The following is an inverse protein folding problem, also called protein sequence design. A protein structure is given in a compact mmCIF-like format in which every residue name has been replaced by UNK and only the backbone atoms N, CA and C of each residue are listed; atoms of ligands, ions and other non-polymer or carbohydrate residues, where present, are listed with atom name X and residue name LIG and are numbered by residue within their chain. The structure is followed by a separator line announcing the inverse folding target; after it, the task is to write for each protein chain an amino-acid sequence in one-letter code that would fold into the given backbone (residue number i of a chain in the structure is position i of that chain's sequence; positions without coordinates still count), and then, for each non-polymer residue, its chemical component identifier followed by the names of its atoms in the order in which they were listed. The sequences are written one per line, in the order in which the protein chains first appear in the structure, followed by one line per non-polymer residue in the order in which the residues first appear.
data_IF_770421893142
#
_entry.id   IF_770421893142
#
_cell.length_a   1.000
_cell.length_b   1.000
_cell.length_c   1.000
_cell.angle_alpha   90.00
_cell.angle_beta   90.00
_cell.angle_gamma   90.00
#
_symmetry.space_group_name_H-M   'P 1'
#
loop_
_entity.id
_entity.type
_entity.pdbx_description
1 polymer ?
#
# COMPACT_ATOMS: atom_id res chain seq x y z
N UNK A 1 -6.99 13.19 -6.29
CA UNK A 1 -5.60 12.83 -6.13
C UNK A 1 -5.47 11.77 -6.50
N UNK A 2 -5.86 10.55 -6.03
CA UNK A 2 -5.78 9.03 -6.63
C UNK A 2 -5.92 9.06 -8.08
N UNK A 3 -7.69 9.21 -8.00
CA UNK A 3 -8.46 9.06 -9.09
C UNK A 3 -7.80 10.23 -10.56
N UNK A 4 -7.38 11.09 -10.08
CA UNK A 4 -7.04 12.14 -11.10
C UNK A 4 -5.75 11.02 -11.86
N UNK A 5 -4.77 11.01 -10.82
CA UNK A 5 -3.66 9.95 -11.35
C UNK A 5 -4.11 8.64 -12.05
N UNK A 6 -4.86 8.51 -12.03
CA UNK A 6 -5.66 7.23 -12.81
C UNK A 6 -6.12 7.65 -14.19
N UNK A 7 -6.86 8.62 -14.18
CA UNK A 7 -7.37 9.34 -15.10
C UNK A 7 -6.41 10.05 -16.23
N UNK A 8 -5.01 10.79 -15.62
CA UNK A 8 -3.87 11.22 -16.42
C UNK A 8 -2.84 10.22 -16.98
N UNK A 9 -2.84 8.83 -16.45
CA UNK A 9 -2.18 7.81 -16.80
C UNK A 9 -3.35 6.91 -17.96
N UNK A 10 -4.35 7.83 -18.25
CA UNK A 10 -5.64 6.68 -19.12
C UNK A 10 -5.74 5.67 -18.78
N UNK A 11 -5.99 5.04 -17.39
CA UNK A 11 -6.17 4.52 -16.90
C UNK A 11 -7.45 3.66 -16.30
N UNK A 12 -8.49 5.00 -16.13
CA UNK A 12 -10.31 5.17 -15.92
C UNK A 12 -10.98 4.15 -16.24
N UNK A 13 -11.06 3.38 -17.19
CA UNK A 13 -11.58 2.24 -17.83
C UNK A 13 -10.92 0.75 -17.34
N UNK A 14 -10.54 0.84 -16.88
CA UNK A 14 -9.88 -0.59 -16.55
C UNK A 14 -9.43 -0.49 -14.98
N UNK A 15 -9.25 0.57 -14.44
CA UNK A 15 -8.87 0.41 -12.69
C UNK A 15 -10.18 0.76 -12.14
N UNK A 16 -10.74 0.14 -11.16
CA UNK A 16 -11.98 0.64 -10.44
C UNK A 16 -11.54 0.74 -8.97
N UNK A 17 -12.18 2.04 -8.61
CA UNK A 17 -11.61 2.56 -7.57
C UNK A 17 -12.82 2.88 -6.43
N UNK A 18 -12.42 2.62 -5.05
CA UNK A 18 -13.47 2.69 -4.44
C UNK A 18 -13.39 3.53 -3.27
N UNK A 19 -14.23 4.43 -2.26
CA UNK A 19 -13.91 5.17 -1.41
C UNK A 19 -14.09 5.20 -0.17
N UNK A 20 -14.69 3.99 0.25
CA UNK A 20 -14.67 3.65 1.54
C UNK A 20 -15.15 1.61 1.81
N UNK A 21 -13.72 1.29 1.94
CA UNK A 21 -12.13 1.75 2.20
C UNK A 21 -11.78 2.01 1.23
N UNK A 22 -11.07 2.83 1.09
CA UNK A 22 -9.79 3.26 -0.69
C UNK A 22 -9.68 2.40 -1.24
N UNK A 23 -9.65 1.83 -2.41
CA UNK A 23 -9.29 0.86 -3.08
C UNK A 23 -8.97 1.20 -4.37
N UNK A 24 -8.19 0.84 -4.73
CA UNK A 24 -7.58 0.79 -5.97
C UNK A 24 -7.34 -1.36 -6.51
N UNK A 25 -8.54 -1.39 -7.74
CA UNK A 25 -8.57 -3.23 -8.01
C UNK A 25 -8.20 -2.58 -9.84
N UNK A 26 -6.74 -3.44 -9.68
CA UNK A 26 -6.63 -3.57 -11.38
C UNK A 26 -7.16 -5.13 -12.09
N UNK A 27 -7.08 -5.32 -13.23
CA UNK A 27 -7.74 -5.86 -14.00
C UNK A 27 -7.41 -7.24 -14.05
N UNK A 28 -5.92 -7.72 -13.53
CA UNK A 28 -4.91 -8.42 -13.05
C UNK A 28 -5.17 -9.41 -11.54
N UNK A 29 -6.27 -8.38 -10.96
CA UNK A 29 -6.65 -9.00 -9.78
C UNK A 29 -6.24 -8.22 -8.50
N UNK A 30 -4.74 -7.58 -8.71
CA UNK A 30 -4.20 -6.70 -7.76
C UNK A 30 -5.14 -5.85 -7.17
N UNK A 31 -4.63 -5.26 -5.66
CA UNK A 31 -5.60 -4.93 -5.28
C UNK A 31 -4.93 -3.74 -4.53
N UNK A 32 -4.64 -2.77 -4.26
CA UNK A 32 -4.12 -1.71 -3.60
C UNK A 32 -5.40 -1.59 -2.50
N UNK A 33 -5.08 -1.41 -1.40
CA UNK A 33 -5.92 -0.55 -0.24
C UNK A 33 -5.10 0.00 0.81
N UNK A 34 -5.90 1.18 0.98
CA UNK A 34 -5.47 2.54 1.79
C UNK A 34 -6.41 2.40 3.18
N UNK A 35 -5.41 2.58 4.11
CA UNK A 35 -5.65 2.20 5.73
C UNK A 35 -4.93 3.27 6.83
N UNK A 36 -5.62 3.52 6.99
CA UNK A 36 -4.81 4.20 8.23
C UNK A 36 -4.45 3.90 9.49
N UNK A 37 -3.54 3.63 10.24
CA UNK A 37 -3.06 2.95 11.63
C UNK A 37 -3.78 2.81 12.79
N UNK A 38 -5.33 3.83 12.58
CA UNK A 38 -5.46 4.85 13.33
C UNK A 38 -6.88 3.37 13.87
N UNK A 39 -7.14 2.46 13.12
CA UNK A 39 -7.73 1.21 13.67
C UNK A 39 -7.50 -0.15 12.89
N UNK A 40 -6.62 -0.39 13.86
CA UNK A 40 -6.33 -2.42 13.98
C UNK A 40 -6.79 -3.37 13.39
N UNK A 41 -7.91 -3.06 13.99
CA UNK A 41 -8.84 -4.26 13.78
C UNK A 41 -9.77 -4.20 12.06
N UNK A 42 -9.27 -3.79 11.52
CA UNK A 42 -9.53 -3.20 10.06
C UNK A 42 -8.30 -3.86 9.49
N UNK A 43 -7.32 -4.00 9.70
CA UNK A 43 -6.28 -4.40 9.26
C UNK A 43 -6.60 -6.54 9.23
N UNK A 44 -7.44 -6.82 10.25
CA UNK A 44 -6.99 -8.26 10.59
C UNK A 44 -7.88 -9.14 9.59
N UNK A 45 -8.86 -8.56 8.98
CA UNK A 45 -9.39 -9.34 7.41
C UNK A 45 -8.68 -9.22 6.40
N UNK A 46 -7.38 -8.41 6.24
CA UNK A 46 -6.82 -7.96 5.22
C UNK A 46 -6.24 -9.77 5.23
N UNK A 47 -6.17 -10.20 3.95
CA UNK A 47 -4.87 -11.60 3.85
C UNK A 47 -4.14 -11.38 2.54
N UNK A 48 -3.37 -11.82 2.01
CA UNK A 48 -2.27 -12.34 0.69
C UNK A 48 -1.59 -10.90 0.56
N UNK A 49 -1.14 -10.22 1.80
CA UNK A 49 -0.09 -8.82 1.23
C UNK A 49 0.93 -9.33 1.04
N UNK A 50 1.37 -8.87 0.04
CA UNK A 50 2.77 -9.33 -0.38
C UNK A 50 3.55 -8.08 -0.16
N UNK A 51 2.98 -6.77 -0.42
CA UNK A 51 3.62 -5.67 0.08
C UNK A 51 2.72 -4.65 0.76
N UNK A 52 3.52 -4.39 1.79
CA UNK A 52 3.08 -3.39 2.83
C UNK A 52 4.59 -1.61 2.39
N UNK A 53 3.48 -0.77 1.82
CA UNK A 53 3.95 0.64 1.83
C UNK A 53 3.61 1.80 2.61
N UNK A 54 4.64 2.01 3.57
CA UNK A 54 4.41 2.59 4.90
C UNK A 54 4.83 4.01 4.60
N UNK A 55 4.11 4.86 4.95
CA UNK A 55 4.41 6.07 4.72
C UNK A 55 4.37 6.94 6.64
N UNK A 56 4.93 8.11 6.87
CA UNK A 56 5.75 8.78 7.71
C UNK A 56 5.39 7.68 9.03
N UNK A 57 6.63 6.60 8.88
CA UNK A 57 6.97 5.69 8.83
C UNK A 57 7.33 5.90 10.96
N UNK A 58 8.04 6.70 11.11
CA UNK A 58 8.36 7.67 12.40
C UNK A 58 7.04 7.88 13.32
N UNK A 59 5.88 7.90 12.84
CA UNK A 59 4.42 8.15 13.41
C UNK A 59 3.67 7.29 14.50
N UNK A 60 4.26 5.76 13.48
CA UNK A 60 3.79 4.38 14.14
C UNK A 60 4.05 3.65 15.24
N UNK A 61 3.02 3.75 15.43
CA UNK A 61 3.47 2.72 17.14
C UNK A 61 4.14 1.44 17.00
N UNK A 62 4.94 0.87 17.65
CA UNK A 62 5.53 -0.21 17.48
C UNK A 62 4.59 -1.41 17.26
N UNK A 63 3.32 -1.31 18.36
CA UNK A 63 2.45 -2.35 18.05
C UNK A 63 1.57 -2.79 16.80
N UNK A 64 1.50 -1.40 16.00
CA UNK A 64 0.92 -1.26 14.80
C UNK A 64 1.91 -1.64 13.70
N UNK A 65 3.20 -1.49 13.48
CA UNK A 65 4.24 -2.27 13.23
C UNK A 65 4.38 -3.64 13.14
N UNK A 66 4.43 -4.52 14.33
CA UNK A 66 4.06 -5.76 14.47
C UNK A 66 3.05 -6.11 13.71
N UNK A 67 1.62 -5.52 14.05
CA UNK A 67 0.10 -6.20 13.45
C UNK A 67 0.82 -6.01 11.88
N UNK A 68 1.51 -5.40 10.92
CA UNK A 68 1.32 -5.08 9.49
C UNK A 68 2.64 -6.16 9.47
N UNK A 69 3.41 -6.68 10.53
CA UNK A 69 4.77 -7.76 9.84
C UNK A 69 4.00 -9.36 10.09
N UNK A 70 3.14 -8.66 10.95
CA UNK A 70 1.70 -10.36 10.98
C UNK A 70 0.98 -10.49 10.36
N UNK A 71 0.87 -9.39 8.96
CA UNK A 71 0.11 -9.77 8.25
C UNK A 71 0.34 -9.31 6.72
N UNK A 72 1.95 -9.44 6.50
CA UNK A 72 2.69 -9.48 5.21
C UNK A 72 3.04 -10.92 5.08
N UNK A 73 2.04 -11.45 4.43
CA UNK A 73 2.17 -13.02 4.22
C UNK A 73 1.28 -13.47 2.68
N UNK A 74 2.15 -13.88 1.92
CA UNK A 74 1.58 -14.33 0.46
C UNK A 74 1.70 -15.48 -0.08
N UNK A 75 1.46 -16.61 -0.32
CA UNK A 75 1.44 -18.21 -0.70
C UNK A 75 2.57 -17.72 -1.95
N UNK A 76 2.56 -17.07 -3.06
CA UNK A 76 3.38 -17.45 -4.06
C UNK A 76 4.32 -15.88 -4.45
N UNK A 77 4.44 -14.52 -3.82
CA UNK A 77 4.86 -13.47 -3.75
C UNK A 77 5.56 -13.53 -2.75
N UNK A 78 6.66 -12.51 -3.35
CA UNK A 78 7.55 -12.25 -2.63
C UNK A 78 7.38 -11.42 -2.00
N UNK A 79 8.01 -10.83 -0.49
CA UNK A 79 7.54 -10.23 0.66
C UNK A 79 8.46 -8.85 0.93
N UNK A 80 7.45 -7.73 0.56
CA UNK A 80 8.37 -6.40 0.54
C UNK A 80 7.69 -5.67 1.65
N UNK A 81 8.38 -4.92 2.59
CA UNK A 81 8.01 -3.51 3.51
C UNK A 81 8.87 -2.73 2.74
N UNK A 82 8.23 -1.02 2.43
CA UNK A 82 8.63 -0.38 2.23
C UNK A 82 8.19 0.64 3.38
N UNK A 83 9.15 0.93 3.60
CA UNK A 83 9.12 2.40 4.86
C UNK A 83 9.24 3.25 4.70
N UNK A 84 8.24 4.48 4.43
CA UNK A 84 8.73 6.31 3.96
C UNK A 84 9.17 6.92 5.45
N UNK A 85 9.83 7.60 5.89
CA UNK A 85 9.83 8.27 7.00
C UNK A 85 9.48 10.17 6.42
N UNK A 86 10.12 10.85 6.89
CA UNK A 86 10.18 12.51 6.15
C UNK A 86 10.42 12.58 4.72
N UNK A 87 10.33 13.59 4.00
CA UNK A 87 10.24 13.10 2.43
C UNK A 87 11.91 13.29 2.21
N UNK A 88 12.49 12.32 1.93
CA UNK A 88 13.23 11.65 0.62
C UNK A 88 14.17 12.68 -0.62
N UNK A 89 14.55 13.25 -0.42
CA UNK A 89 15.21 14.29 -1.92
C UNK A 89 15.88 13.29 -2.34
N UNK A 90 15.69 12.09 -3.03
CA UNK A 90 16.74 11.05 -3.57
C UNK A 90 16.98 11.62 -5.37
N UNK A 91 18.29 11.76 -5.00
CA UNK A 91 18.95 12.18 -6.24
C UNK A 91 19.78 11.01 -6.37
N UNK A 92 19.07 11.28 -7.82
CA UNK A 92 19.82 10.61 -8.67
C UNK A 92 19.68 8.11 -8.26
N UNK A 93 18.96 7.82 -8.97
CA UNK A 93 19.85 5.90 -9.16
C UNK A 93 19.27 4.81 -8.17
N UNK A 94 18.19 4.93 -7.85
CA UNK A 94 17.77 3.96 -7.28
C UNK A 94 16.19 3.18 -8.27
N UNK A 95 16.57 2.10 -8.89
CA UNK A 95 15.95 1.69 -10.29
C UNK A 95 16.87 1.70 -10.98
N UNK A 96 17.43 1.13 -11.47
CA UNK A 96 17.82 0.42 -12.54
C UNK A 96 16.96 -1.00 -12.86
N UNK A 97 16.14 -0.93 -13.38
CA UNK A 97 15.66 -2.07 -14.00
C UNK A 97 16.46 -2.19 -15.02
#
# INVERSE_FOLDING_TARGET
MFTEIIEDLGLSGKVKTSSSPMTVKFPNGTKVIFQGMDKPEKLKSINNISLIWLEECSEIKYSGFKELLGRLRHPTLDLFMILIGSVFIVRERLFKL
#
